data_IF_252541195502
#
_entry.id   IF_252541195502
#
_cell.length_a   1.000
_cell.length_b   1.000
_cell.length_c   1.000
_cell.angle_alpha   90.00
_cell.angle_beta   90.00
_cell.angle_gamma   90.00
#
_symmetry.space_group_name_H-M   'P 1'
#
loop_
_entity.id
_entity.type
_entity.pdbx_description
1 polymer ?
#
# COMPACT_ATOMS: atom_id res chain seq x y z
N UNK A 1 -3.40 -46.47 -45.05
CA UNK A 1 -3.91 -45.66 -45.43
C UNK A 1 -4.35 -44.62 -45.21
N UNK A 2 -5.49 -44.92 -43.65
CA UNK A 2 -5.98 -43.55 -42.99
C UNK A 2 -4.81 -42.87 -42.38
N UNK A 3 -3.48 -43.20 -41.73
CA UNK A 3 -2.72 -41.98 -41.04
C UNK A 3 -1.88 -41.15 -42.39
N UNK A 4 -1.84 -41.22 -43.77
CA UNK A 4 -1.51 -40.31 -44.88
C UNK A 4 -2.46 -39.36 -45.46
N UNK A 5 -3.87 -40.09 -45.32
CA UNK A 5 -4.80 -39.33 -45.35
C UNK A 5 -5.38 -38.16 -44.21
N UNK A 6 -5.15 -38.22 -43.08
CA UNK A 6 -5.17 -37.18 -42.15
C UNK A 6 -3.96 -36.20 -42.31
N UNK A 7 -2.76 -36.56 -42.36
CA UNK A 7 -2.07 -35.74 -42.34
C UNK A 7 -1.72 -34.58 -43.40
N UNK A 8 -2.39 -35.19 -44.46
CA UNK A 8 -2.66 -34.34 -46.01
C UNK A 8 -4.03 -33.29 -46.05
N UNK A 9 -4.94 -33.94 -44.78
CA UNK A 9 -5.86 -33.08 -44.68
C UNK A 9 -5.46 -31.91 -43.77
N UNK A 10 -4.83 -32.13 -42.32
CA UNK A 10 -4.54 -31.25 -41.65
C UNK A 10 -3.39 -29.94 -42.28
N UNK A 11 -3.00 -30.65 -42.99
CA UNK A 11 -1.20 -29.90 -44.36
C UNK A 11 -2.44 -28.56 -45.61
N UNK A 12 -3.94 -28.97 -45.72
CA UNK A 12 -4.62 -28.00 -46.40
C UNK A 12 -5.53 -27.10 -45.11
N UNK A 13 -5.55 -27.37 -44.07
CA UNK A 13 -6.72 -26.58 -43.68
C UNK A 13 -5.81 -25.68 -42.22
N UNK A 14 -4.86 -26.05 -41.81
CA UNK A 14 -4.08 -25.16 -40.87
C UNK A 14 -3.16 -24.88 -41.36
N UNK A 15 -2.73 -22.90 -41.47
CA UNK A 15 -2.48 -22.20 -42.25
C UNK A 15 -0.54 -22.64 -41.42
N UNK A 16 -0.39 -22.73 -40.36
CA UNK A 16 0.76 -22.97 -39.52
C UNK A 16 1.61 -24.58 -39.84
N UNK A 17 0.68 -25.87 -40.61
CA UNK A 17 0.73 -26.72 -40.89
C UNK A 17 2.30 -27.22 -40.82
N UNK A 18 2.92 -26.09 -41.79
CA UNK A 18 4.18 -26.52 -42.85
C UNK A 18 5.32 -26.21 -41.81
N UNK A 19 5.25 -24.99 -40.78
CA UNK A 19 6.34 -25.17 -39.60
C UNK A 19 6.46 -25.77 -38.48
N UNK A 20 5.33 -26.64 -38.53
CA UNK A 20 5.35 -27.36 -37.53
C UNK A 20 6.15 -28.42 -37.67
N UNK A 21 5.92 -29.33 -39.39
CA UNK A 21 6.23 -30.33 -39.85
C UNK A 21 7.69 -30.47 -39.92
N UNK A 22 8.20 -29.35 -39.97
CA UNK A 22 9.69 -28.78 -39.91
C UNK A 22 10.53 -29.19 -38.58
N UNK A 23 9.40 -29.40 -37.38
CA UNK A 23 9.95 -29.67 -36.20
C UNK A 23 9.55 -30.87 -35.11
N UNK A 24 8.94 -31.96 -35.77
CA UNK A 24 7.87 -32.97 -35.64
C UNK A 24 8.15 -33.89 -36.52
N UNK A 25 8.51 -35.24 -36.27
CA UNK A 25 8.39 -35.86 -37.05
C UNK A 25 6.95 -36.78 -37.86
N UNK A 26 5.83 -36.23 -36.54
CA UNK A 26 4.17 -36.05 -37.01
C UNK A 26 3.96 -34.56 -36.56
N UNK A 27 3.56 -34.19 -36.92
CA UNK A 27 3.09 -32.75 -36.65
C UNK A 27 2.10 -32.88 -36.18
N UNK A 28 1.53 -32.22 -35.01
CA UNK A 28 -0.28 -32.23 -34.69
C UNK A 28 -0.24 -30.61 -34.81
N UNK A 29 -1.58 -30.97 -35.19
CA UNK A 29 -2.36 -29.38 -35.12
C UNK A 29 -1.48 -28.47 -34.19
N UNK A 30 -1.37 -27.24 -34.84
CA UNK A 30 -1.02 -25.61 -34.63
C UNK A 30 -1.59 -25.00 -33.85
N UNK A 31 -1.02 -24.03 -32.35
CA UNK A 31 -1.61 -23.32 -31.20
C UNK A 31 -2.98 -22.66 -31.68
N UNK A 32 -2.52 -22.09 -33.32
CA UNK A 32 -3.68 -21.04 -33.36
C UNK A 32 -5.30 -21.65 -34.34
N UNK A 33 -4.92 -22.61 -35.10
CA UNK A 33 -5.73 -23.62 -35.50
C UNK A 33 -6.70 -23.86 -33.94
N UNK A 34 -6.07 -24.49 -32.74
CA UNK A 34 -6.49 -25.27 -32.02
C UNK A 34 -7.68 -23.96 -31.57
N UNK A 35 -7.07 -22.63 -31.43
CA UNK A 35 -8.12 -21.53 -30.88
C UNK A 35 -8.92 -21.56 -31.70
N UNK A 36 -8.77 -21.11 -32.97
CA UNK A 36 -9.89 -20.84 -34.00
C UNK A 36 -10.40 -21.64 -34.47
N UNK A 37 -10.51 -22.98 -33.95
CA UNK A 37 -11.51 -24.53 -33.90
C UNK A 37 -12.38 -24.07 -32.71
N UNK A 38 -11.82 -23.93 -31.35
CA UNK A 38 -12.26 -23.13 -30.02
C UNK A 38 -13.20 -22.38 -30.50
N UNK A 39 -13.10 -21.06 -31.39
CA UNK A 39 -13.30 -19.60 -31.24
C UNK A 39 -14.22 -20.02 -32.10
N UNK A 40 -14.42 -20.93 -33.40
CA UNK A 40 -15.58 -20.91 -34.50
C UNK A 40 -16.72 -22.34 -34.35
N UNK A 41 -16.12 -22.86 -33.11
CA UNK A 41 -17.41 -23.98 -32.02
C UNK A 41 -18.33 -23.44 -31.07
N UNK A 42 -17.97 -22.36 -30.63
CA UNK A 42 -19.11 -21.19 -30.21
C UNK A 42 -18.76 -21.90 -28.21
N UNK A 43 -18.23 -23.09 -28.05
CA UNK A 43 -18.71 -23.91 -27.06
C UNK A 43 -17.24 -24.73 -26.54
N UNK A 44 -17.31 -25.71 -25.39
CA UNK A 44 -16.16 -26.13 -24.66
C UNK A 44 -15.92 -27.75 -25.68
N UNK A 45 -14.41 -27.68 -26.01
CA UNK A 45 -14.57 -29.11 -27.13
C UNK A 45 -13.69 -30.02 -25.45
N UNK A 46 -14.16 -31.19 -25.34
CA UNK A 46 -13.47 -32.32 -25.20
C UNK A 46 -12.02 -32.78 -26.08
N UNK A 47 -11.53 -33.45 -24.93
CA UNK A 47 -10.52 -34.16 -25.80
C UNK A 47 -10.75 -35.57 -27.36
N UNK A 48 -12.02 -36.41 -26.64
CA UNK A 48 -12.61 -37.11 -27.69
C UNK A 48 -13.65 -35.79 -28.89
N UNK A 49 -14.03 -35.50 -28.71
CA UNK A 49 -14.39 -34.36 -29.77
C UNK A 49 -13.28 -33.68 -30.64
N UNK A 50 -12.13 -33.46 -30.20
CA UNK A 50 -10.99 -33.52 -30.75
C UNK A 50 -10.30 -34.41 -31.89
N UNK A 51 -10.84 -35.57 -31.08
CA UNK A 51 -10.20 -36.87 -31.69
C UNK A 51 -11.42 -36.81 -32.84
N UNK A 52 -12.35 -36.94 -32.54
CA UNK A 52 -12.96 -37.23 -33.57
C UNK A 52 -13.00 -36.07 -34.83
N UNK A 53 -12.81 -34.71 -34.29
CA UNK A 53 -12.72 -33.64 -35.42
C UNK A 53 -11.69 -33.65 -36.50
N UNK A 54 -10.47 -34.41 -35.82
CA UNK A 54 -9.31 -34.52 -36.72
C UNK A 54 -9.35 -36.08 -37.06
N UNK A 55 -9.98 -36.93 -36.95
CA UNK A 55 -10.30 -38.57 -37.64
C UNK A 55 -9.21 -38.73 -37.26
N UNK A 56 -8.42 -39.25 -36.36
CA UNK A 56 -7.09 -39.46 -35.51
C UNK A 56 -7.54 -40.90 -34.62
N UNK A 57 -8.59 -41.36 -35.13
CA UNK A 57 -9.16 -42.43 -34.08
C UNK A 57 -8.41 -43.59 -34.30
N UNK A 58 -7.36 -44.27 -32.97
CA UNK A 58 -6.74 -45.41 -33.02
C UNK A 58 -5.44 -45.22 -33.41
N UNK A 59 -4.77 -43.86 -33.40
CA UNK A 59 -3.26 -43.21 -33.67
C UNK A 59 -2.50 -42.77 -32.23
N UNK A 60 -2.24 -44.03 -31.06
CA UNK A 60 -2.03 -43.49 -30.21
C UNK A 60 -1.01 -42.25 -29.91
N UNK A 61 -0.40 -42.36 -31.28
CA UNK A 61 0.88 -41.32 -31.05
C UNK A 61 0.26 -39.63 -31.49
N UNK A 62 -0.65 -39.88 -32.48
CA UNK A 62 -1.35 -38.26 -32.38
C UNK A 62 -2.25 -38.25 -31.61
N UNK A 63 -2.75 -38.98 -30.66
CA UNK A 63 -3.42 -38.66 -30.03
C UNK A 63 -3.23 -38.20 -28.28
N UNK A 64 -2.18 -38.90 -28.04
CA UNK A 64 -0.89 -38.24 -26.88
C UNK A 64 -0.44 -37.13 -27.30
N UNK A 65 0.28 -36.50 -28.68
CA UNK A 65 0.58 -35.69 -29.18
C UNK A 65 -0.28 -34.21 -28.86
N UNK A 66 -1.89 -34.36 -29.40
CA UNK A 66 -2.80 -33.46 -29.05
C UNK A 66 -3.24 -33.44 -27.94
N UNK A 67 -2.94 -34.41 -26.90
CA UNK A 67 -3.43 -34.03 -25.42
C UNK A 67 -1.98 -33.53 -24.22
N UNK A 68 -1.03 -33.44 -25.30
CA UNK A 68 0.09 -33.19 -24.63
C UNK A 68 0.23 -31.16 -25.00
N UNK A 69 -0.35 -31.16 -26.16
CA UNK A 69 0.01 -29.98 -26.76
C UNK A 69 -1.44 -28.85 -26.52
N UNK A 70 -2.99 -29.53 -26.24
CA UNK A 70 -3.88 -29.24 -24.99
C UNK A 70 -3.41 -29.07 -23.72
N UNK A 71 -2.69 -29.85 -22.87
CA UNK A 71 -2.17 -29.77 -21.63
C UNK A 71 -0.91 -28.95 -21.43
N UNK A 72 -0.32 -28.31 -22.45
CA UNK A 72 0.77 -27.11 -22.47
C UNK A 72 -0.07 -25.80 -22.88
N UNK A 73 -1.07 -25.57 -23.71
CA UNK A 73 -1.50 -24.65 -23.52
C UNK A 73 -2.69 -24.20 -22.59
N UNK A 74 -2.93 -24.87 -21.42
CA UNK A 74 -3.31 -24.72 -20.54
C UNK A 74 -2.96 -24.34 -19.54
N UNK A 75 -0.90 -24.55 -19.24
CA UNK A 75 -0.22 -24.35 -18.69
C UNK A 75 -0.37 -22.81 -18.96
N UNK A 76 -0.08 -22.93 -20.36
CA UNK A 76 1.10 -21.14 -20.41
C UNK A 76 -0.45 -20.36 -20.45
N UNK A 77 -1.73 -20.66 -20.07
CA UNK A 77 -3.06 -19.51 -19.82
C UNK A 77 -3.43 -19.23 -20.87
N UNK A 78 -3.50 -19.99 -22.25
CA UNK A 78 -4.41 -19.93 -23.67
C UNK A 78 -5.46 -20.58 -23.43
N UNK A 79 -5.69 -21.85 -22.54
CA UNK A 79 -7.04 -22.41 -22.52
C UNK A 79 -7.27 -22.58 -21.05
N UNK A 80 -8.50 -22.89 -20.92
CA UNK A 80 -9.23 -23.39 -19.39
C UNK A 80 -9.37 -24.89 -19.76
N UNK A 81 -9.78 -25.99 -18.91
CA UNK A 81 -10.30 -27.28 -19.09
C UNK A 81 -11.58 -26.88 -17.80
N UNK A 82 -12.76 -27.15 -18.11
CA UNK A 82 -14.03 -26.98 -17.84
C UNK A 82 -14.53 -28.13 -16.71
N UNK A 83 -15.45 -28.33 -15.90
CA UNK A 83 -15.41 -29.69 -15.41
C UNK A 83 -15.73 -31.07 -15.73
N UNK A 84 -16.58 -30.46 -17.24
CA UNK A 84 -16.57 -32.04 -17.97
C UNK A 84 -15.42 -32.20 -18.87
N UNK A 85 -14.19 -31.63 -18.71
CA UNK A 85 -13.49 -32.32 -19.08
C UNK A 85 -12.65 -31.06 -20.90
N UNK A 86 -13.69 -30.43 -21.00
CA UNK A 86 -13.35 -29.34 -22.02
C UNK A 86 -12.98 -28.25 -22.09
N UNK A 87 -12.17 -28.18 -23.30
CA UNK A 87 -11.32 -26.66 -23.18
C UNK A 87 -12.32 -25.91 -23.77
N UNK A 88 -11.79 -24.37 -23.29
CA UNK A 88 -12.39 -23.39 -23.40
C UNK A 88 -10.98 -22.34 -23.94
N UNK A 89 -10.99 -21.04 -25.02
CA UNK A 89 -10.12 -19.98 -25.31
C UNK A 89 -10.36 -18.97 -24.34
N UNK A 90 -8.97 -18.31 -23.68
CA UNK A 90 -9.29 -17.65 -22.71
C UNK A 90 -9.37 -16.25 -23.86
N UNK A 91 -10.23 -15.45 -23.70
CA UNK A 91 -10.46 -14.09 -24.33
C UNK A 91 -9.42 -13.03 -23.40
N UNK A 92 -8.76 -12.16 -24.00
CA UNK A 92 -8.60 -10.80 -23.52
C UNK A 92 -9.31 -10.39 -22.48
N UNK A 93 -10.76 -10.23 -22.52
CA UNK A 93 -12.18 -10.12 -21.98
C UNK A 93 -12.42 -10.59 -20.92
N UNK A 94 -12.21 -12.11 -20.70
CA UNK A 94 -11.76 -12.76 -19.36
C UNK A 94 -10.78 -12.59 -18.30
N UNK A 95 -9.78 -11.46 -18.78
CA UNK A 95 -8.73 -11.18 -17.35
C UNK A 95 -9.08 -10.02 -16.65
N UNK A 96 -9.35 -10.17 -15.83
CA UNK A 96 -9.45 -8.77 -14.77
C UNK A 96 -8.31 -8.63 -13.78
N UNK A 97 -7.86 -7.71 -13.68
CA UNK A 97 -6.82 -6.95 -13.56
C UNK A 97 -7.39 -6.98 -11.79
N UNK A 98 -6.97 -6.48 -10.85
CA UNK A 98 -7.39 -6.60 -9.51
C UNK A 98 -6.21 -6.69 -8.01
N UNK A 99 -6.88 -6.10 -6.79
CA UNK A 99 -6.42 -6.56 -5.39
C UNK A 99 -6.80 -8.06 -4.98
N UNK A 100 -5.80 -8.80 -4.27
CA UNK A 100 -6.38 -9.81 -3.57
C UNK A 100 -6.47 -9.56 -2.55
N UNK A 101 -7.82 -9.92 -2.19
CA UNK A 101 -8.12 -9.94 -0.67
C UNK A 101 -8.46 -11.39 0.05
N UNK A 102 -7.36 -11.44 0.43
CA UNK A 102 -6.88 -13.12 1.52
C UNK A 102 -8.37 -13.26 2.43
N UNK A 103 -8.89 -14.45 2.71
CA UNK A 103 -10.15 -14.47 3.87
C UNK A 103 -8.62 -15.43 4.50
N UNK A 104 -9.03 -15.42 6.42
CA UNK A 104 -9.17 -16.09 7.20
C UNK A 104 -8.21 -17.63 7.33
N UNK A 105 -9.78 -18.23 6.58
CA UNK A 105 -10.24 -19.55 6.11
C UNK A 105 -9.06 -19.92 4.78
N UNK A 106 -8.84 -19.22 4.31
CA UNK A 106 -7.61 -19.89 3.18
C UNK A 106 -8.15 -19.68 1.67
N UNK A 107 -9.56 -19.06 1.46
CA UNK A 107 -9.88 -18.59 0.22
C UNK A 107 -9.58 -17.06 0.15
N UNK A 108 -9.94 -16.38 -1.00
CA UNK A 108 -9.99 -15.22 -1.27
C UNK A 108 -10.75 -14.64 -2.40
N UNK A 109 -10.57 -13.21 -2.83
CA UNK A 109 -11.15 -12.31 -3.86
C UNK A 109 -9.94 -11.52 -4.36
N UNK A 110 -10.83 -11.66 -5.78
CA UNK A 110 -9.78 -10.95 -6.46
C UNK A 110 -10.79 -9.32 -6.52
N UNK A 111 -10.20 -8.54 -6.33
CA UNK A 111 -11.23 -6.74 -6.00
C UNK A 111 -10.86 -5.63 -7.15
N UNK A 112 -11.73 -6.08 -8.38
CA UNK A 112 -11.48 -5.29 -9.30
C UNK A 112 -10.78 -3.80 -9.92
N UNK A 113 -9.78 -3.49 -10.12
CA UNK A 113 -9.28 -2.39 -10.61
C UNK A 113 -10.46 -1.20 -11.00
N UNK A 114 -11.45 -1.39 -11.81
CA UNK A 114 -12.30 -0.74 -12.45
C UNK A 114 -13.96 -1.02 -11.95
N UNK A 115 -13.55 -1.47 -10.45
CA UNK A 115 -14.63 -1.65 -9.88
C UNK A 115 -15.66 -3.01 -10.23
N UNK A 116 -16.88 -3.02 -9.63
CA UNK A 116 -17.82 -4.69 -10.21
C UNK A 116 -17.77 -5.06 -8.76
N UNK A 117 -18.34 -6.47 -9.14
CA UNK A 117 -18.29 -7.65 -7.76
C UNK A 117 -17.24 -8.23 -8.16
N UNK A 118 -16.57 -8.71 -7.04
CA UNK A 118 -15.58 -8.99 -6.35
C UNK A 118 -15.64 -10.86 -6.86
N UNK A 119 -14.47 -11.44 -7.02
CA UNK A 119 -13.92 -12.25 -8.07
C UNK A 119 -13.76 -13.71 -6.64
N UNK A 120 -14.72 -14.40 -6.85
CA UNK A 120 -13.77 -15.98 -5.41
C UNK A 120 -12.56 -16.34 -6.09
N UNK A 121 -11.59 -16.35 -5.52
CA UNK A 121 -10.48 -17.61 -5.60
C UNK A 121 -10.37 -18.66 -4.78
N UNK A 122 -10.44 -19.85 -5.01
CA UNK A 122 -10.49 -21.05 -4.30
C UNK A 122 -9.34 -20.66 -3.38
N UNK A 123 -9.09 -21.66 -2.47
CA UNK A 123 -7.74 -22.07 -1.48
C UNK A 123 -6.32 -22.63 -2.15
N UNK A 124 -7.23 -23.14 -3.17
CA UNK A 124 -6.16 -23.77 -4.10
C UNK A 124 -5.06 -22.87 -5.04
N UNK A 125 -5.96 -21.68 -5.38
CA UNK A 125 -5.15 -20.65 -5.78
C UNK A 125 -4.58 -19.55 -5.20
N UNK A 126 -5.23 -19.81 -4.09
CA UNK A 126 -4.71 -18.39 -2.94
C UNK A 126 -2.82 -18.75 -2.70
N UNK A 127 -3.03 -20.61 -2.59
CA UNK A 127 -1.30 -20.79 -2.54
C UNK A 127 -0.39 -20.16 -2.81
N UNK A 128 -0.91 -19.23 -4.05
CA UNK A 128 0.33 -18.48 -4.82
C UNK A 128 0.51 -17.20 -4.92
N UNK A 129 -0.09 -16.93 -3.46
CA UNK A 129 -0.03 -14.78 -3.89
C UNK A 129 -0.62 -14.72 -2.12
N UNK A 130 -0.24 -13.79 -1.73
CA UNK A 130 -0.26 -13.50 -0.61
C UNK A 130 -1.26 -12.06 -0.93
N UNK A 131 -2.01 -12.01 0.54
CA UNK A 131 -2.86 -11.02 0.47
C UNK A 131 -2.32 -9.36 0.04
N UNK A 132 -3.19 -8.63 -0.66
CA UNK A 132 -2.62 -7.51 -1.11
C UNK A 132 -2.12 -7.87 -2.37
N UNK A 133 -1.70 -8.68 -2.93
CA UNK A 133 -0.88 -8.77 -4.25
C UNK A 133 -1.95 -7.96 -5.44
N UNK A 134 -1.06 -7.53 -6.14
CA UNK A 134 -1.76 -7.49 -7.45
C UNK A 134 -1.60 -8.31 -8.38
N UNK A 135 -3.14 -8.57 -8.90
CA UNK A 135 -2.81 -10.07 -10.38
C UNK A 135 -3.45 -9.79 -10.55
N UNK A 136 -3.15 -10.61 -11.90
CA UNK A 136 -4.21 -11.05 -13.41
C UNK A 136 -5.58 -12.12 -13.07
N UNK A 137 -6.86 -12.42 -13.04
CA UNK A 137 -7.09 -13.46 -13.16
C UNK A 137 -8.15 -13.38 -14.20
N UNK A 138 -8.39 -14.83 -14.65
CA UNK A 138 -9.09 -15.10 -15.72
C UNK A 138 -10.33 -15.61 -14.95
N UNK A 139 -11.67 -15.29 -15.55
CA UNK A 139 -12.81 -16.38 -14.97
C UNK A 139 -12.89 -17.01 -15.62
N UNK A 140 -13.02 -18.56 -14.99
CA UNK A 140 -13.32 -19.82 -15.24
C UNK A 140 -14.80 -20.52 -14.88
N UNK A 141 -15.73 -19.30 -14.76
CA UNK A 141 -17.37 -19.90 -14.65
C UNK A 141 -17.93 -18.51 -13.20
N UNK A 142 -18.80 -19.68 -13.08
CA UNK A 142 -19.79 -19.53 -11.72
C UNK A 142 -20.06 -20.58 -10.75
N UNK A 143 -19.71 -20.49 -9.65
CA UNK A 143 -19.76 -21.41 -8.20
C UNK A 143 -21.30 -21.73 -8.37
N UNK A 144 -21.51 -22.65 -7.49
CA UNK A 144 -23.25 -23.70 -6.82
C UNK A 144 -23.59 -22.06 -6.28
N UNK A 145 -22.97 -20.59 -5.42
CA UNK A 145 -23.66 -19.73 -5.17
C UNK A 145 -23.81 -18.51 -5.95
N UNK A 146 -23.73 -18.81 -6.99
CA UNK A 146 -23.55 -17.71 -8.17
C UNK A 146 -22.51 -16.75 -8.09
N UNK A 147 -21.56 -16.60 -7.55
CA UNK A 147 -19.96 -16.11 -7.25
C UNK A 147 -19.06 -16.35 -9.11
N UNK A 148 -18.96 -15.22 -9.46
CA UNK A 148 -17.86 -15.01 -10.74
C UNK A 148 -16.49 -16.15 -9.80
N UNK A 149 -16.21 -17.14 -10.22
CA UNK A 149 -14.81 -17.65 -9.48
C UNK A 149 -13.82 -17.32 -10.96
N UNK A 150 -12.19 -17.20 -9.99
CA UNK A 150 -11.54 -16.58 -10.46
C UNK A 150 -10.59 -17.82 -10.83
N UNK A 151 -9.17 -18.13 -11.78
CA UNK A 151 -7.96 -18.88 -11.74
C UNK A 151 -7.30 -17.68 -11.97
N UNK A 152 -5.55 -17.50 -10.83
CA UNK A 152 -4.82 -16.74 -11.10
C UNK A 152 -4.02 -17.08 -12.35
N UNK A 153 -3.42 -15.97 -13.06
CA UNK A 153 -2.88 -16.10 -14.29
C UNK A 153 -1.37 -16.11 -14.23
N UNK A 154 -1.38 -14.84 -13.69
CA UNK A 154 -0.04 -13.75 -13.13
C UNK A 154 -0.18 -13.05 -11.64
N UNK A 155 0.65 -12.52 -11.42
CA UNK A 155 1.01 -11.43 -10.62
C UNK A 155 1.79 -10.39 -11.07
N UNK A 156 1.48 -9.44 -10.74
CA UNK A 156 1.77 -7.62 -11.63
C UNK A 156 2.88 -7.29 -10.59
N UNK A 157 2.20 -6.98 -9.32
CA UNK A 157 3.14 -6.71 -7.86
C UNK A 157 3.06 -7.06 -6.84
N UNK A 158 3.57 -7.57 -6.03
CA UNK A 158 3.62 -8.19 -4.62
C UNK A 158 3.94 -7.32 -3.38
N UNK A 159 3.01 -7.27 -2.60
CA UNK A 159 2.65 -6.16 -1.81
C UNK A 159 2.96 -6.01 -0.22
N UNK A 160 3.76 -8.08 0.05
CA UNK A 160 4.83 -8.14 0.96
C UNK A 160 5.94 -8.28 0.69
N UNK A 161 7.03 -7.48 0.82
CA UNK A 161 8.28 -7.88 0.36
C UNK A 161 8.46 -7.95 1.77
N UNK A 162 8.46 -7.33 3.11
CA UNK A 162 8.68 -7.62 4.15
C UNK A 162 7.13 -8.04 5.59
N UNK A 163 7.37 -8.42 6.03
CA UNK A 163 5.95 -9.09 6.96
C UNK A 163 6.92 -9.20 9.00
N UNK A 164 5.98 -8.62 9.59
CA UNK A 164 5.83 -9.10 11.01
C UNK A 164 5.30 -10.75 11.56
N UNK A 165 5.97 -11.28 11.87
CA UNK A 165 5.38 -12.64 12.46
C UNK A 165 5.61 -13.50 13.75
N UNK A 166 5.09 -14.44 14.32
CA UNK A 166 5.99 -14.76 15.24
C UNK A 166 6.67 -16.44 14.78
N UNK A 167 8.19 -16.14 15.02
CA UNK A 167 8.72 -17.67 15.03
C UNK A 167 8.09 -18.27 15.80
N UNK A 168 8.38 -19.87 15.14
CA UNK A 168 7.68 -20.65 15.57
C UNK A 168 9.38 -22.16 14.60
N UNK A 169 9.30 -23.37 15.87
CA UNK A 169 10.29 -24.19 15.39
C UNK A 169 9.68 -25.79 15.81
N UNK A 170 8.98 -26.20 14.31
CA UNK A 170 7.80 -27.37 14.43
C UNK A 170 9.70 -28.81 14.01
N UNK A 171 9.55 -29.20 15.02
CA UNK A 171 10.17 -30.72 14.69
C UNK A 171 11.91 -30.26 14.12
N UNK A 172 12.12 -29.38 14.34
CA UNK A 172 13.47 -28.19 13.61
C UNK A 172 13.49 -27.88 12.30
N UNK A 173 12.23 -27.36 11.68
CA UNK A 173 11.66 -26.52 10.91
C UNK A 173 11.83 -25.02 11.71
N UNK A 174 12.33 -24.05 11.10
CA UNK A 174 11.99 -22.86 11.51
C UNK A 174 11.01 -22.10 10.49
N UNK A 175 9.83 -21.35 11.08
CA UNK A 175 9.12 -21.40 10.25
C UNK A 175 8.60 -19.51 10.75
N UNK A 176 7.94 -18.60 10.25
CA UNK A 176 7.09 -17.57 10.47
C UNK A 176 5.71 -17.21 10.45
N UNK A 177 4.76 -17.17 10.99
CA UNK A 177 2.98 -17.11 10.94
C UNK A 177 3.02 -15.80 11.10
N UNK A 178 2.59 -14.99 9.43
CA UNK A 178 2.46 -13.98 9.90
C UNK A 178 1.47 -13.29 10.73
N UNK A 179 1.35 -12.14 11.71
CA UNK A 179 0.59 -11.37 12.90
C UNK A 179 -0.56 -11.23 11.93
N UNK A 180 -0.87 -11.18 10.31
CA UNK A 180 -1.67 -10.49 9.84
C UNK A 180 -1.86 -12.70 9.70
N UNK A 181 -3.90 -12.61 10.70
CA UNK A 181 -4.64 -13.65 9.62
C UNK A 181 -4.45 -13.64 8.38
N UNK A 182 -4.90 -13.13 7.76
CA UNK A 182 -4.97 -13.33 6.14
C UNK A 182 -3.95 -13.57 4.95
N UNK A 183 -3.24 -13.50 6.00
CA UNK A 183 -2.05 -14.24 5.36
C UNK A 183 -1.27 -15.07 6.06
N UNK A 184 -2.09 -16.91 5.53
CA UNK A 184 -2.03 -18.07 6.28
C UNK A 184 -0.82 -19.14 6.02
N UNK A 185 -0.09 -18.37 5.33
CA UNK A 185 0.86 -19.56 4.45
C UNK A 185 2.20 -19.49 5.47
N UNK A 186 3.03 -20.65 5.80
CA UNK A 186 3.79 -20.62 6.59
C UNK A 186 4.84 -19.86 5.84
N UNK A 187 6.02 -18.99 6.87
CA UNK A 187 6.81 -18.23 5.89
C UNK A 187 8.01 -19.72 6.22
N UNK A 188 8.93 -20.01 5.28
CA UNK A 188 9.88 -21.19 5.72
C UNK A 188 10.83 -20.14 6.20
N UNK A 189 11.84 -20.81 6.76
CA UNK A 189 13.17 -20.24 7.08
C UNK A 189 14.33 -21.39 6.83
N UNK A 190 15.16 -20.96 5.62
CA UNK A 190 15.79 -22.10 5.76
C UNK A 190 16.73 -21.66 7.11
N UNK A 191 18.12 -23.07 7.35
CA UNK A 191 18.34 -23.19 8.74
C UNK A 191 19.42 -21.84 9.01
N UNK A 192 20.22 -20.87 8.29
CA UNK A 192 21.07 -19.85 7.74
C UNK A 192 19.77 -18.47 8.18
N UNK A 193 18.44 -18.62 7.88
CA UNK A 193 17.63 -17.58 7.91
C UNK A 193 16.92 -17.16 8.95
N UNK A 194 16.88 -18.02 10.16
CA UNK A 194 16.76 -18.20 11.29
C UNK A 194 17.03 -16.96 12.59
N UNK A 195 18.34 -16.72 11.92
CA UNK A 195 19.47 -15.92 13.04
C UNK A 195 19.24 -16.35 14.56
N UNK A 196 19.19 -15.12 15.08
CA UNK A 196 19.21 -15.38 16.61
C UNK A 196 17.65 -15.74 17.28
N UNK A 197 17.15 -15.48 16.48
CA UNK A 197 15.18 -15.86 17.05
C UNK A 197 15.52 -17.32 17.70
N UNK A 198 14.26 -17.22 18.47
CA UNK A 198 13.86 -18.11 19.96
C UNK A 198 12.36 -18.43 19.51
N UNK A 199 12.11 -19.36 19.42
CA UNK A 199 10.98 -20.12 19.76
C UNK A 199 9.47 -18.44 20.22
N UNK A 200 8.80 -18.46 19.94
CA UNK A 200 7.61 -17.18 20.56
C UNK A 200 7.81 -15.81 19.81
N UNK A 201 9.20 -15.85 19.59
CA UNK A 201 9.84 -14.28 19.41
C UNK A 201 8.98 -13.35 18.31
N UNK A 202 8.13 -12.19 18.19
CA UNK A 202 8.09 -11.23 17.16
C UNK A 202 9.42 -11.08 16.00
N UNK A 203 9.07 -11.59 14.95
CA UNK A 203 10.36 -10.77 14.36
C UNK A 203 10.07 -10.34 12.97
N UNK A 204 10.72 -9.23 12.08
CA UNK A 204 10.38 -8.59 10.76
C UNK A 204 11.59 -9.69 10.05
N UNK A 205 10.42 -10.59 9.07
CA UNK A 205 11.32 -11.80 8.17
C UNK A 205 11.13 -10.48 6.49
N UNK A 206 11.93 -10.89 6.04
CA UNK A 206 12.16 -10.48 4.25
C UNK A 206 11.87 -11.88 3.82
N UNK A 207 10.58 -11.76 2.42
CA UNK A 207 10.30 -12.76 1.50
C UNK A 207 11.36 -12.64 0.52
N UNK A 208 12.22 -13.62 0.55
CA UNK A 208 13.70 -14.06 -0.35
C UNK A 208 12.49 -14.60 -1.19
N UNK A 209 11.58 -15.74 -1.35
CA UNK A 209 11.12 -16.39 -2.32
C UNK A 209 9.53 -16.11 -2.02
N UNK A 210 8.91 -16.20 -3.12
CA UNK A 210 7.45 -15.91 -2.97
C UNK A 210 6.86 -17.28 -3.56
N UNK A 211 5.81 -17.02 -2.77
CA UNK A 211 4.97 -18.47 -2.68
C UNK A 211 4.68 -18.79 -4.03
N UNK A 212 4.24 -19.57 -4.30
CA UNK A 212 3.81 -20.89 -5.73
C UNK A 212 2.77 -21.49 -5.17
N UNK A 213 2.26 -22.22 -6.75
CA UNK A 213 1.07 -23.42 -6.27
C UNK A 213 1.98 -24.52 -5.76
N UNK A 214 3.15 -24.61 -6.04
CA UNK A 214 3.85 -26.11 -4.99
C UNK A 214 4.56 -25.80 -3.85
N UNK A 215 4.98 -24.63 -3.58
CA UNK A 215 5.83 -24.20 -2.66
C UNK A 215 5.34 -23.11 -1.78
N UNK A 216 5.82 -23.20 -0.68
CA UNK A 216 5.00 -22.47 0.65
C UNK A 216 6.32 -21.08 -0.07
N UNK A 217 6.49 -19.58 0.75
CA UNK A 217 6.93 -18.58 0.67
C UNK A 217 8.57 -18.74 1.82
N UNK A 218 9.68 -18.51 1.07
CA UNK A 218 11.10 -18.80 2.02
C UNK A 218 11.29 -17.14 2.35
N UNK A 219 11.19 -17.10 3.55
CA UNK A 219 12.23 -15.79 4.19
C UNK A 219 13.19 -15.62 5.13
N UNK A 220 13.70 -14.38 4.89
CA UNK A 220 14.67 -15.06 6.11
C UNK A 220 14.52 -13.25 7.45
N UNK A 221 14.90 -14.22 8.58
CA UNK A 221 14.48 -13.11 9.78
C UNK A 221 15.52 -11.76 9.54
N UNK A 222 15.09 -10.84 9.12
CA UNK A 222 15.97 -9.56 9.55
C UNK A 222 16.30 -8.46 10.63
N UNK A 223 14.94 -8.84 11.74
CA UNK A 223 15.12 -8.60 12.80
C UNK A 223 14.29 -9.27 13.96
N UNK A 224 14.92 -9.22 15.11
CA UNK A 224 14.08 -9.64 16.11
C UNK A 224 13.65 -8.33 16.88
N UNK A 225 12.31 -7.97 16.70
CA UNK A 225 11.79 -6.56 17.43
C UNK A 225 11.39 -7.33 19.05
N UNK A 226 11.41 -8.57 19.34
CA UNK A 226 11.11 -9.02 21.05
C UNK A 226 10.30 -10.25 21.29
N UNK A 227 10.40 -10.42 22.60
CA UNK A 227 9.41 -11.42 22.96
C UNK A 227 8.16 -10.87 22.80
N UNK A 228 6.70 -12.05 22.80
CA UNK A 228 5.55 -11.68 22.23
C UNK A 228 4.48 -10.48 23.41
N UNK A 229 5.32 -10.28 24.60
CA UNK A 229 5.02 -9.90 25.85
C UNK A 229 5.46 -8.41 26.46
N UNK A 230 6.49 -8.23 25.45
CA UNK A 230 7.28 -7.16 26.05
C UNK A 230 6.59 -5.31 25.71
N UNK A 231 6.30 -4.31 26.90
CA UNK A 231 5.54 -3.62 26.90
C UNK A 231 6.47 -2.73 25.61
N UNK A 232 5.22 -2.37 24.80
CA UNK A 232 5.73 -1.21 23.45
C UNK A 232 5.67 -2.16 21.92
N UNK A 233 6.01 -3.24 22.31
CA UNK A 233 5.65 -4.29 20.96
C UNK A 233 4.67 -4.12 20.60
N UNK A 234 3.19 -3.75 20.83
CA UNK A 234 2.25 -3.10 20.04
C UNK A 234 2.37 -2.31 18.94
N UNK A 235 2.88 -1.43 19.42
CA UNK A 235 3.61 -0.11 18.37
C UNK A 235 4.55 -0.04 17.10
N UNK A 236 5.77 -1.29 17.51
CA UNK A 236 6.54 -1.72 16.40
C UNK A 236 5.65 -2.61 15.50
N UNK A 237 4.71 -3.77 16.01
CA UNK A 237 4.36 -4.67 15.26
C UNK A 237 3.12 -4.07 14.50
N UNK A 238 2.28 -2.39 15.31
CA UNK A 238 1.89 -1.79 14.25
C UNK A 238 2.23 -1.20 12.95
N UNK A 239 3.18 -0.62 13.52
CA UNK A 239 4.29 0.14 12.49
C UNK A 239 4.04 -0.58 11.36
N UNK A 240 5.00 -1.60 11.50
CA UNK A 240 5.44 -3.02 10.43
C UNK A 240 4.11 -3.25 9.75
N UNK A 241 2.58 -3.59 10.35
CA UNK A 241 1.54 -4.65 10.11
C UNK A 241 0.89 -3.20 9.01
N UNK A 242 0.99 -2.60 9.20
CA UNK A 242 0.41 -0.83 8.42
C UNK A 242 1.50 -0.92 7.50
N UNK A 243 2.69 -0.82 7.25
CA UNK A 243 3.21 -0.56 6.95
C UNK A 243 3.76 1.24 6.70
N UNK A 244 3.50 1.54 8.15
CA UNK A 244 3.72 2.92 8.26
C UNK A 244 5.58 3.50 7.95
N UNK A 245 5.93 4.23 7.25
CA UNK A 245 7.22 4.76 6.75
C UNK A 245 7.75 5.36 8.28
N UNK A 246 8.50 4.33 9.38
CA UNK A 246 9.04 5.07 10.09
C UNK A 246 10.29 5.24 10.58
N UNK A 247 11.41 4.57 9.08
CA UNK A 247 12.62 4.80 8.83
C UNK A 247 13.04 6.16 7.73
N UNK A 248 13.73 6.90 8.42
CA UNK A 248 13.89 8.41 7.12
C UNK A 248 14.94 7.30 6.38
N UNK A 249 14.80 8.73 5.06
CA UNK A 249 15.68 8.23 3.91
C UNK A 249 16.93 9.17 4.17
N UNK A 250 18.02 8.48 3.59
CA UNK A 250 19.55 9.54 3.97
C UNK A 250 19.28 10.96 3.31
N UNK A 251 18.43 10.92 1.96
CA UNK A 251 18.51 11.88 1.51
C UNK A 251 17.85 12.95 2.00
N UNK A 252 16.92 13.17 2.63
CA UNK A 252 15.75 13.79 3.42
C UNK A 252 16.75 13.70 4.97
N UNK A 253 17.47 13.29 5.50
CA UNK A 253 18.09 13.57 6.43
C UNK A 253 19.28 14.39 6.01
N UNK A 254 19.68 14.25 4.63
CA UNK A 254 21.15 15.55 4.31
C UNK A 254 20.26 16.64 4.27
N UNK A 255 18.93 16.64 3.83
CA UNK A 255 18.14 17.91 3.52
C UNK A 255 17.52 18.98 4.80
N UNK A 256 17.26 18.03 5.40
CA UNK A 256 16.72 18.33 7.02
C UNK A 256 18.10 19.00 7.53
N UNK A 257 19.41 18.48 7.44
CA UNK A 257 20.21 19.18 8.64
C UNK A 257 20.87 20.22 7.39
N UNK A 258 20.37 20.85 6.64
CA UNK A 258 21.25 21.82 5.52
C UNK A 258 20.73 23.22 6.61
N UNK A 259 19.35 23.64 6.88
CA UNK A 259 18.28 23.88 7.53
C UNK A 259 19.36 25.01 8.63
N UNK A 260 19.48 24.63 9.75
CA UNK A 260 20.03 24.75 10.74
C UNK A 260 19.20 24.74 11.96
N UNK A 261 19.11 25.54 12.76
CA UNK A 261 18.06 25.73 13.63
C UNK A 261 17.56 26.97 14.14
N UNK A 262 17.52 28.23 13.51
CA UNK A 262 17.08 29.63 13.36
C UNK A 262 17.10 30.22 11.96
N UNK A 263 15.84 30.76 11.63
CA UNK A 263 14.93 31.58 10.58
C UNK A 263 16.34 32.62 10.05
N UNK A 264 16.68 31.81 8.65
CA UNK A 264 17.56 33.11 8.13
C UNK A 264 17.29 34.54 7.96
N UNK A 265 18.25 35.66 7.67
CA UNK A 265 17.80 36.94 7.70
C UNK A 265 17.01 37.28 6.66
N UNK A 266 18.02 36.57 5.48
CA UNK A 266 17.71 36.57 4.23
C UNK A 266 15.86 35.92 3.84
N UNK A 267 15.75 34.65 4.69
CA UNK A 267 14.50 34.34 4.42
C UNK A 267 13.13 35.26 4.83
N UNK A 268 13.50 36.15 6.01
CA UNK A 268 12.43 37.01 6.70
C UNK A 268 12.40 38.52 5.52
N UNK A 269 12.72 38.38 4.14
CA UNK A 269 12.80 39.40 3.42
C UNK A 269 11.34 39.44 2.81
N UNK A 270 10.95 40.72 2.26
CA UNK A 270 9.04 40.36 1.71
C UNK A 270 9.00 40.17 2.81
N UNK A 271 8.55 39.67 4.01
CA UNK A 271 7.57 39.36 5.01
C UNK A 271 6.81 40.65 5.31
N UNK A 272 5.67 40.57 5.66
CA UNK A 272 5.31 41.23 6.95
C UNK A 272 5.70 40.68 8.36
N UNK A 273 6.25 42.09 9.16
CA UNK A 273 6.75 41.98 10.19
C UNK A 273 5.49 42.13 11.43
N UNK A 274 5.06 41.33 11.93
CA UNK A 274 4.08 40.76 13.23
C UNK A 274 4.56 40.29 14.91
N UNK A 275 6.09 40.30 14.70
CA UNK A 275 7.05 39.77 15.75
C UNK A 275 6.72 40.90 17.02
N UNK A 276 5.78 41.68 17.09
CA UNK A 276 5.63 42.93 17.91
C UNK A 276 3.89 42.77 18.52
N UNK A 277 3.35 41.62 17.65
CA UNK A 277 1.68 41.43 17.88
C UNK A 277 1.72 39.98 19.01
N UNK A 278 1.47 40.68 20.23
CA UNK A 278 1.51 39.09 20.98
C UNK A 278 0.18 37.72 20.85
N UNK A 279 0.64 37.61 19.58
CA UNK A 279 0.28 36.21 19.02
C UNK A 279 0.65 35.13 20.25
N UNK A 280 -0.40 34.04 20.37
CA UNK A 280 0.04 33.22 21.19
C UNK A 280 -0.38 31.61 20.69
N UNK A 281 0.27 30.41 21.29
CA UNK A 281 -0.28 29.39 20.56
C UNK A 281 -0.98 28.62 21.86
N UNK A 282 -2.03 27.54 21.66
CA UNK A 282 -2.82 27.04 22.66
C UNK A 282 -2.59 25.65 21.84
N UNK A 283 -1.92 24.96 23.17
CA UNK A 283 -1.94 23.58 22.97
C UNK A 283 -1.89 22.53 23.91
N UNK A 284 -2.37 21.34 23.64
CA UNK A 284 -2.12 20.18 24.95
C UNK A 284 -0.76 20.22 25.95
N UNK A 285 -0.53 19.88 26.80
CA UNK A 285 0.25 19.84 27.41
C UNK A 285 1.38 19.01 26.55
N UNK A 286 1.27 17.84 26.59
CA UNK A 286 2.51 16.98 25.93
C UNK A 286 2.73 17.63 24.27
N UNK A 287 2.06 18.51 23.47
CA UNK A 287 2.12 19.05 22.44
C UNK A 287 3.86 19.83 22.05
N UNK A 288 4.51 19.34 20.98
CA UNK A 288 5.91 19.98 20.67
C UNK A 288 5.42 20.80 19.23
N UNK A 289 4.84 20.70 18.49
CA UNK A 289 4.52 21.36 16.83
C UNK A 289 3.60 22.30 17.10
N UNK A 290 4.06 23.62 17.04
CA UNK A 290 2.68 24.43 17.39
C UNK A 290 2.84 25.11 16.22
N UNK A 291 1.30 24.59 15.53
CA UNK A 291 1.12 24.62 14.33
C UNK A 291 0.79 26.22 13.61
N UNK A 292 -0.12 26.44 14.85
CA UNK A 292 -0.96 27.60 14.94
C UNK A 292 -0.76 28.91 15.80
N UNK A 293 -0.93 29.88 15.80
CA UNK A 293 -0.97 30.92 16.57
C UNK A 293 -1.61 32.05 16.62
N UNK A 294 -2.51 32.54 17.89
CA UNK A 294 -3.60 33.47 17.19
C UNK A 294 -3.63 34.82 18.19
N UNK A 295 -4.14 35.91 17.64
CA UNK A 295 -4.43 37.32 18.03
C UNK A 295 -5.59 38.21 18.04
N UNK A 296 -6.14 38.45 18.94
CA UNK A 296 -7.49 39.09 18.56
C UNK A 296 -7.23 40.15 18.95
N UNK A 297 -8.23 41.41 18.59
CA UNK A 297 -8.55 43.09 18.81
C UNK A 297 -9.64 43.17 18.65
N UNK A 298 -10.23 44.38 19.16
CA UNK A 298 -11.49 44.85 19.24
C UNK A 298 -11.66 45.41 18.48
N UNK A 299 -12.34 46.25 17.30
CA UNK A 299 -12.90 47.53 16.66
C UNK A 299 -13.86 48.13 16.60
N UNK A 300 -14.45 49.02 16.35
CA UNK A 300 -15.38 49.74 15.93
C UNK A 300 -16.50 48.87 15.95
N UNK A 301 -16.41 47.72 14.73
CA UNK A 301 -17.46 46.81 14.25
C UNK A 301 -17.76 45.71 14.29
N UNK A 302 -16.87 45.16 15.01
CA UNK A 302 -16.80 44.07 15.58
C UNK A 302 -15.21 43.71 16.19
N UNK A 303 -14.36 42.47 15.39
CA UNK A 303 -13.35 42.37 15.59
C UNK A 303 -12.43 41.78 14.91
N UNK A 304 -10.94 41.71 14.68
CA UNK A 304 -10.11 42.08 13.95
C UNK A 304 -9.30 40.58 14.60
N UNK A 305 -9.02 39.59 13.39
CA UNK A 305 -8.45 38.10 14.59
C UNK A 305 -7.58 38.00 13.10
N UNK A 306 -6.24 37.53 13.63
CA UNK A 306 -4.84 36.92 12.61
C UNK A 306 -4.68 35.95 13.45
N UNK A 307 -4.82 34.55 12.60
CA UNK A 307 -4.05 33.32 12.97
C UNK A 307 -2.39 33.07 12.10
N UNK A 308 -1.45 32.93 12.55
CA UNK A 308 -0.29 32.59 12.53
C UNK A 308 -0.39 31.18 12.14
N UNK A 309 0.12 30.71 10.34
CA UNK A 309 0.54 29.33 10.76
C UNK A 309 1.44 28.78 10.00
N UNK A 310 2.04 28.12 10.76
CA UNK A 310 3.61 27.68 10.32
C UNK A 310 3.40 28.12 8.92
N UNK A 311 5.01 28.32 8.51
CA UNK A 311 4.96 28.25 6.75
C UNK A 311 5.75 27.09 6.09
N UNK A 312 5.52 25.54 6.79
CA UNK A 312 5.78 25.05 6.41
C UNK A 312 7.00 24.73 4.98
N UNK A 313 5.75 25.24 3.68
CA UNK A 313 5.80 25.43 2.54
C UNK A 313 7.45 26.05 2.02
N UNK A 314 8.08 27.27 3.07
CA UNK A 314 9.03 27.73 2.94
C UNK A 314 10.10 26.49 2.84
N UNK A 315 10.20 25.81 3.30
CA UNK A 315 11.29 24.58 3.73
C UNK A 315 10.78 23.29 3.13
N UNK A 316 9.90 22.95 2.86
CA UNK A 316 9.22 21.69 1.99
C UNK A 316 8.79 21.83 0.51
N UNK A 317 9.81 22.04 -0.31
CA UNK A 317 9.59 22.49 -1.65
C UNK A 317 9.35 21.46 -2.93
N UNK A 318 8.48 22.08 -3.45
CA UNK A 318 7.83 20.67 -4.63
C UNK A 318 9.07 19.82 -5.51
N UNK A 319 9.17 18.75 -5.45
CA UNK A 319 10.22 17.98 -5.75
C UNK A 319 11.21 17.25 -5.33
N UNK A 320 11.49 18.17 -3.77
CA UNK A 320 12.56 17.64 -2.34
C UNK A 320 12.43 16.20 -2.33
N UNK A 321 13.49 15.83 -1.61
CA UNK A 321 13.16 15.02 -0.87
C UNK A 321 12.47 14.57 0.14
N UNK A 322 12.56 15.86 1.28
CA UNK A 322 11.28 16.31 1.80
C UNK A 322 9.64 16.17 1.54
N UNK A 323 9.60 16.76 0.44
CA UNK A 323 8.50 16.70 -0.22
C UNK A 323 7.47 15.41 -1.17
N UNK A 324 8.90 13.94 -1.40
CA UNK A 324 8.47 13.39 -1.26
C UNK A 324 8.28 12.34 -0.38
N UNK A 325 9.26 12.54 0.78
CA UNK A 325 9.00 11.77 1.73
C UNK A 325 7.50 12.07 2.80
N UNK A 326 7.21 13.55 2.56
CA UNK A 326 6.39 13.99 3.61
C UNK A 326 4.95 13.40 2.66
N UNK A 327 4.85 12.90 1.05
CA UNK A 327 3.62 12.74 0.66
C UNK A 327 3.45 11.09 0.99
N UNK A 328 4.90 10.44 0.75
CA UNK A 328 4.97 8.95 0.95
C UNK A 328 4.02 8.94 2.81
N UNK A 329 4.45 9.74 3.68
CA UNK A 329 3.84 9.50 4.91
C UNK A 329 2.60 10.06 4.92
N UNK A 330 2.07 11.18 4.47
CA UNK A 330 0.79 11.48 4.55
C UNK A 330 0.31 12.42 5.17
N UNK A 331 0.59 11.83 6.62
CA UNK A 331 0.05 12.58 7.85
C UNK A 331 1.11 11.91 8.71
N UNK A 332 1.33 12.37 10.24
CA UNK A 332 1.76 12.29 11.70
C UNK A 332 1.19 10.72 12.00
N UNK A 333 1.70 9.90 12.66
CA UNK A 333 0.86 8.87 13.00
C UNK A 333 1.25 9.33 14.35
N UNK A 334 0.46 9.49 15.64
CA UNK A 334 0.52 9.27 17.00
C UNK A 334 0.28 7.94 17.91
N UNK A 335 0.68 7.25 18.45
CA UNK A 335 0.54 6.04 19.16
C UNK A 335 0.48 6.64 20.53
N UNK A 336 0.16 5.82 21.67
CA UNK A 336 0.54 6.11 23.05
C UNK A 336 1.77 6.10 23.65
N UNK A 337 2.41 7.00 23.64
CA UNK A 337 3.80 7.15 23.87
C UNK A 337 4.96 7.92 23.14
N UNK A 338 4.31 7.67 21.73
CA UNK A 338 5.70 7.90 20.42
C UNK A 338 4.84 8.22 19.04
N UNK A 339 5.43 9.08 18.50
CA UNK A 339 4.84 9.76 17.14
C UNK A 339 5.76 9.27 16.23
N UNK A 340 5.45 8.88 15.18
CA UNK A 340 5.75 8.91 13.86
C UNK A 340 5.61 10.18 13.33
N UNK A 341 6.55 10.80 12.81
CA UNK A 341 6.37 12.65 12.43
C UNK A 341 6.45 12.19 10.78
N UNK A 342 5.29 13.36 10.50
CA UNK A 342 5.26 13.35 8.93
C UNK A 342 6.80 14.06 8.44
N UNK A 343 7.42 15.10 9.03
CA UNK A 343 8.47 15.51 8.54
C UNK A 343 9.16 15.10 9.87
N UNK A 344 10.69 15.57 9.63
CA UNK A 344 11.64 15.50 10.62
C UNK A 344 11.44 16.34 11.82
N UNK A 345 11.91 16.16 12.89
CA UNK A 345 11.92 16.67 14.12
C UNK A 345 12.70 18.23 14.24
N UNK A 346 13.36 18.92 13.39
CA UNK A 346 14.07 19.53 13.30
C UNK A 346 13.66 20.78 12.45
N UNK A 347 12.21 20.40 11.51
CA UNK A 347 10.95 21.24 10.78
C UNK A 347 10.02 20.99 12.33
N UNK A 348 9.70 19.99 12.00
CA UNK A 348 8.29 19.82 12.61
C UNK A 348 8.28 20.38 14.20
N UNK A 349 9.27 19.68 15.30
CA UNK A 349 9.26 20.91 16.62
C UNK A 349 10.05 21.97 16.53
N UNK A 350 10.94 21.94 15.76
CA UNK A 350 12.11 23.35 15.64
C UNK A 350 11.66 24.40 14.72
N UNK A 351 12.05 24.69 13.21
CA UNK A 351 11.72 25.56 12.95
C UNK A 351 10.57 26.10 11.82
N UNK A 352 9.31 24.97 11.89
CA UNK A 352 8.08 25.21 11.67
C UNK A 352 7.33 25.40 13.27
N UNK A 353 7.54 24.86 14.08
CA UNK A 353 6.52 25.47 15.36
C UNK A 353 7.23 26.17 15.80
N UNK A 354 5.97 27.24 16.12
CA UNK A 354 6.00 28.52 16.59
C UNK A 354 6.37 28.40 17.93
N UNK A 355 7.28 27.96 18.10
CA UNK A 355 8.21 28.32 19.52
C UNK A 355 8.26 29.74 20.11
N UNK A 356 7.82 29.69 21.14
CA UNK A 356 7.93 30.86 22.33
C UNK A 356 9.30 31.69 22.26
N UNK A 357 9.09 33.24 22.14
CA UNK A 357 10.52 33.97 22.43
C UNK A 357 11.38 33.93 20.88
N UNK A 358 11.06 33.03 20.07
CA UNK A 358 11.96 33.01 18.71
C UNK A 358 11.15 33.50 17.47
N UNK A 359 12.22 34.17 16.59
CA UNK A 359 11.69 34.66 15.38
C UNK A 359 10.77 32.92 14.16
N UNK A 360 10.07 33.13 13.20
CA UNK A 360 9.03 32.03 13.42
C UNK A 360 8.59 32.38 11.79
N UNK A 361 8.71 31.82 10.53
CA UNK A 361 7.57 31.96 9.13
C UNK A 361 6.59 31.59 9.34
N UNK A 362 5.47 32.50 9.06
CA UNK A 362 4.25 32.22 8.93
C UNK A 362 3.59 32.29 7.65
N UNK A 363 2.67 31.83 7.81
CA UNK A 363 1.46 32.15 6.76
C UNK A 363 -0.10 33.22 8.03
N UNK A 364 0.21 34.22 7.67
CA UNK A 364 -0.82 35.04 8.71
C UNK A 364 -2.02 35.37 7.85
N UNK A 365 -3.18 34.64 8.19
CA UNK A 365 -4.49 35.55 7.84
C UNK A 365 -5.10 36.32 8.29
N UNK A 366 -5.83 37.43 8.03
CA UNK A 366 -6.10 38.29 8.69
C UNK A 366 -7.91 38.40 8.76
N UNK A 367 -8.28 38.39 9.51
CA UNK A 367 -9.76 38.57 9.31
C UNK A 367 -10.69 39.45 10.21
N UNK A 368 -11.72 40.24 9.15
CA UNK A 368 -12.45 41.49 10.28
C UNK A 368 -13.62 40.28 10.62
N UNK A 369 -14.19 40.29 11.62
CA UNK A 369 -15.30 39.57 12.18
C UNK A 369 -16.26 40.99 12.67
N UNK A 370 -17.04 40.92 12.17
CA UNK A 370 -18.99 42.11 12.26
C UNK A 370 -19.12 41.43 13.82
N UNK A 371 -19.91 42.12 14.45
CA UNK A 371 -20.18 42.07 15.92
C UNK A 371 -21.54 40.76 16.33
N UNK A 372 -21.81 40.44 14.81
CA UNK A 372 -22.36 39.24 14.99
C UNK A 372 -21.97 37.76 14.52
N UNK A 373 -20.38 37.84 14.38
CA UNK A 373 -19.41 36.75 14.52
C UNK A 373 -18.99 36.83 12.90
N UNK A 374 -19.55 37.05 11.94
CA UNK A 374 -19.46 37.11 10.47
C UNK A 374 -18.51 37.46 9.94
N UNK A 375 -17.69 36.80 8.99
CA UNK A 375 -16.49 37.46 8.19
C UNK A 375 -17.05 38.11 7.45
N UNK A 376 -16.56 39.38 7.94
CA UNK A 376 -16.70 40.68 6.74
C UNK A 376 -15.47 40.30 5.30
N UNK A 377 -13.91 40.41 6.20
CA UNK A 377 -12.93 40.68 5.15
C UNK A 377 -11.67 39.55 5.60
N UNK A 378 -11.19 38.81 4.83
CA UNK A 378 -10.10 38.00 5.04
C UNK A 378 -8.75 38.55 3.95
N UNK A 379 -7.81 38.40 4.54
CA UNK A 379 -6.48 38.53 4.14
C UNK A 379 -5.45 37.94 4.28
N UNK A 380 -5.10 37.41 2.77
CA UNK A 380 -3.54 36.62 3.39
C UNK A 380 -2.02 36.55 2.95
N UNK A 381 -0.76 36.79 3.87
CA UNK A 381 0.30 36.97 3.57
C UNK A 381 1.35 36.42 4.36
N UNK A 382 2.59 36.32 4.02
CA UNK A 382 3.60 35.75 4.30
C UNK A 382 4.06 36.55 4.92
N UNK A 383 4.59 35.68 6.68
CA UNK A 383 4.79 37.04 7.63
C UNK A 383 5.81 36.20 8.56
N UNK A 384 6.77 37.38 9.44
CA UNK A 384 7.40 36.40 10.26
C UNK A 384 6.88 36.78 11.75
N UNK A 385 6.54 35.82 12.94
CA UNK A 385 6.12 36.39 14.16
C UNK A 385 6.76 35.73 14.77
N UNK A 386 6.62 36.03 16.16
CA UNK A 386 7.55 35.77 17.67
C UNK A 386 6.18 35.68 18.61
N UNK A 387 5.94 34.23 18.73
CA UNK A 387 5.22 33.82 19.90
C UNK A 387 5.26 34.51 21.32
N UNK A 388 4.25 35.16 21.78
CA UNK A 388 4.62 35.89 23.30
C UNK A 388 4.26 34.81 24.03
N UNK A 389 3.80 33.77 23.79
CA UNK A 389 3.30 32.43 25.27
C UNK A 389 3.21 31.04 24.26
N UNK A 390 3.62 30.15 24.79
CA UNK A 390 3.03 28.99 25.03
C UNK A 390 2.00 28.57 25.71
N UNK A 391 0.99 28.70 25.74
CA UNK A 391 -0.01 28.15 26.51
C UNK A 391 -0.86 27.18 26.38
N UNK A 392 -1.53 26.49 27.66
CA UNK A 392 -2.07 25.02 27.14
C UNK A 392 -3.47 25.73 27.60
N UNK A 393 -4.80 24.41 26.95
CA UNK A 393 -5.94 24.21 27.27
C UNK A 393 -6.35 24.37 28.67
N UNK A 394 -5.70 24.04 29.56
CA UNK A 394 -5.68 23.56 31.30
C UNK A 394 -5.31 25.43 31.91
N UNK A 395 -4.49 25.99 31.24
CA UNK A 395 -3.91 27.49 31.88
C UNK A 395 -5.19 28.25 31.33
N UNK A 396 -5.12 28.54 30.30
CA UNK A 396 -6.18 29.04 29.57
C UNK A 396 -8.17 29.06 30.41
N UNK A 397 -8.10 27.87 30.30
CA UNK A 397 -9.39 27.58 31.40
C UNK A 397 -9.01 28.57 32.40
N UNK A 398 -8.47 28.07 33.81
CA UNK A 398 -7.74 28.40 34.82
C UNK A 398 -8.27 30.16 34.66
N UNK A 399 -7.39 30.55 33.73
CA UNK A 399 -7.48 31.92 33.78
C UNK A 399 -8.77 33.07 33.33
N UNK A 400 -9.55 32.32 32.42
CA UNK A 400 -10.64 32.57 31.94
C UNK A 400 -11.91 32.74 32.39
N UNK A 401 -12.09 31.04 33.02
CA UNK A 401 -13.10 30.74 33.68
C UNK A 401 -13.11 30.87 35.44
N UNK A 402 -11.63 30.10 35.75
CA UNK A 402 -11.78 29.84 37.23
C UNK A 402 -10.85 30.80 37.87
N UNK A 403 -10.37 31.75 37.22
CA UNK A 403 -9.90 33.54 37.43
C UNK A 403 -8.98 32.96 38.35
N UNK A 404 -8.14 32.21 38.24
CA UNK A 404 -7.09 31.74 38.87
C UNK A 404 -6.10 33.14 39.32
N UNK A 405 -5.72 33.52 40.22
CA UNK A 405 -5.09 34.82 40.43
C UNK A 405 -3.27 34.83 40.16
N UNK A 406 -2.92 33.94 40.37
CA UNK A 406 -1.32 33.06 40.18
C UNK A 406 -1.73 33.53 38.74
N UNK A 407 -2.17 32.50 38.04
CA UNK A 407 -1.87 32.38 36.44
C UNK A 407 -2.01 33.95 35.79
N UNK A 408 -3.24 34.47 36.32
CA UNK A 408 -3.70 35.95 35.54
C UNK A 408 -2.47 36.78 35.97
N UNK A 409 -1.82 36.77 37.05
CA UNK A 409 -0.91 37.72 37.27
C UNK A 409 0.65 37.54 36.50
N UNK A 410 0.90 36.01 36.61
CA UNK A 410 1.63 35.67 35.13
C UNK A 410 1.93 36.46 34.15
N UNK A 411 0.59 36.14 33.54
CA UNK A 411 0.12 36.09 32.17
C UNK A 411 -0.78 37.98 32.09
N UNK A 412 -0.53 38.89 32.70
CA UNK A 412 -0.73 39.87 32.84
C UNK A 412 -0.87 40.94 31.69
N UNK A 413 -0.10 40.60 31.06
CA UNK A 413 -0.43 41.34 29.55
C UNK A 413 -0.79 40.59 28.69
N UNK A 414 -1.37 39.67 28.73
CA UNK A 414 -1.98 38.83 27.61
C UNK A 414 -3.64 38.99 28.12
N UNK A 415 -3.72 38.76 29.15
CA UNK A 415 -4.78 38.91 29.50
C UNK A 415 -5.09 40.03 30.20
N UNK A 416 -6.37 40.88 29.59
CA UNK A 416 -7.19 41.86 29.89
C UNK A 416 -8.21 41.53 30.74
#
# INVERSE_FOLDING_TARGET
MKKRKTAVKLAKVDPNYSGEAKKYSKPVASRDFLLKILKDHGGPLTLEQFIDYFEVHGDEESIEGLRRRLGAMTRDGQLVRNRRGGFVPLSNSDLIHGRISAHPDGFGFLVPDEGGDDIFISGKEMRQVLHGDRAVVCLTGVDHRRRKQGRIVDVLERANAQLVGRFHTERGIPFVLADNKRIHQEILLPPDGAGKAKEGDIVLVEIVEQPTKRHQPVGRVLDVLGAHMMPGMEIEVSIHSHGIPAKWPDMVVGESKAFGDSVLESDKQGRKDVRKLPLVTIDGEDAKDFDDAVYCSRTQNGWRLLVAIADVSHYVTPGSALDEEARNRGTSVYFPGRVIPMLPESLSNGLCSLNPDVDRLCLLCELSINRDGQITRSGFSKAVMRSHARLTYTQVAAMLIDKDPALRKQYKPLVK
#
